data_IF_506197915793
#
_entry.id   IF_506197915793
#
_cell.length_a   1.000
_cell.length_b   1.000
_cell.length_c   1.000
_cell.angle_alpha   90.00
_cell.angle_beta   90.00
_cell.angle_gamma   90.00
#
_symmetry.space_group_name_H-M   'P 1'
#
loop_
_entity.id
_entity.type
_entity.pdbx_description
1 polymer ?
#
# COMPACT_ATOMS: atom_id res chain seq x y z
N UNK A 1 8.53 1.01 3.91
CA UNK A 1 7.70 0.79 4.89
C UNK A 1 6.49 1.93 4.95
N UNK A 2 6.59 3.00 4.75
CA UNK A 2 5.49 4.33 4.33
C UNK A 2 4.72 3.86 3.50
N UNK A 3 5.32 3.59 2.43
CA UNK A 3 4.59 3.25 1.03
C UNK A 3 3.94 2.06 0.92
N UNK A 4 4.81 0.60 1.88
CA UNK A 4 3.69 -0.45 2.45
C UNK A 4 2.49 0.22 2.79
N UNK A 5 2.55 0.80 3.82
CA UNK A 5 1.28 0.91 4.53
C UNK A 5 0.51 1.99 3.94
N UNK A 6 0.95 2.82 2.74
CA UNK A 6 0.05 3.66 1.94
C UNK A 6 -1.01 2.62 1.04
N UNK A 7 0.05 1.98 0.75
CA UNK A 7 -0.63 0.85 -0.26
C UNK A 7 -1.63 -0.06 0.25
N UNK A 8 -1.83 -0.27 1.43
CA UNK A 8 -2.13 -0.94 2.66
C UNK A 8 -3.01 -0.36 2.88
N UNK A 9 -3.53 0.98 2.74
CA UNK A 9 -4.74 1.92 3.68
C UNK A 9 -4.77 3.16 2.36
N UNK A 10 -5.03 2.57 0.97
CA UNK A 10 -4.93 2.69 -0.31
C UNK A 10 -6.21 4.19 -0.34
N UNK A 11 -5.51 5.48 -0.68
CA UNK A 11 -6.51 6.50 -1.15
C UNK A 11 -5.81 6.75 -2.35
N UNK A 12 -6.76 7.50 -3.57
CA UNK A 12 -5.75 7.18 -5.24
C UNK A 12 -6.42 8.66 -5.53
N UNK A 13 -5.49 9.29 -6.37
CA UNK A 13 -5.26 10.35 -6.88
C UNK A 13 -6.12 10.40 -8.30
N UNK A 14 -6.41 9.29 -8.67
CA UNK A 14 -7.08 8.99 -9.71
C UNK A 14 -8.61 9.21 -9.64
N UNK A 15 -8.90 9.26 -8.51
CA UNK A 15 -10.32 9.84 -8.16
C UNK A 15 -9.57 11.89 -8.02
N UNK A 16 -10.68 12.68 -8.62
CA UNK A 16 -10.25 14.20 -9.12
C UNK A 16 -10.37 14.92 -7.71
N UNK A 17 -11.08 14.69 -6.81
CA UNK A 17 -11.33 14.93 -5.69
C UNK A 17 -10.00 14.95 -4.28
N UNK A 18 -9.17 13.87 -4.67
CA UNK A 18 -8.05 13.49 -3.99
C UNK A 18 -6.61 13.84 -4.78
N UNK A 19 -6.50 14.22 -6.12
CA UNK A 19 -5.29 15.04 -6.22
C UNK A 19 -4.85 16.21 -5.47
N UNK A 20 -3.13 15.69 -5.21
CA UNK A 20 -2.91 16.72 -4.24
C UNK A 20 -2.63 16.93 -2.74
N UNK A 21 -3.82 15.84 -2.09
CA UNK A 21 -3.82 15.94 -1.17
C UNK A 21 -3.67 14.14 -0.57
N UNK A 22 -3.20 13.63 -1.29
CA UNK A 22 -2.82 12.25 -0.78
C UNK A 22 -1.44 12.22 -0.20
N UNK A 23 -0.32 13.20 -0.54
CA UNK A 23 1.05 13.51 0.42
C UNK A 23 0.26 13.66 1.65
N UNK A 24 -0.43 14.68 2.05
CA UNK A 24 -0.98 15.11 3.83
C UNK A 24 -1.43 14.13 3.71
N UNK A 25 -2.68 13.13 3.41
CA UNK A 25 -2.84 11.81 3.97
C UNK A 25 -1.81 10.75 4.52
N UNK A 26 -0.35 10.76 3.87
CA UNK A 26 0.28 9.87 4.09
C UNK A 26 1.59 10.82 5.30
N UNK A 27 1.65 11.78 4.95
CA UNK A 27 2.25 12.52 5.58
C UNK A 27 1.64 12.51 7.50
N UNK A 28 0.14 12.51 7.46
CA UNK A 28 -0.82 12.68 8.71
C UNK A 28 -1.25 11.21 9.28
N UNK A 29 -2.09 10.34 8.26
CA UNK A 29 -2.21 9.41 8.91
C UNK A 29 -1.31 8.23 8.84
N UNK A 30 -0.50 7.90 7.48
CA UNK A 30 0.46 7.18 7.88
C UNK A 30 1.83 7.21 8.41
N UNK A 31 2.48 7.88 7.72
CA UNK A 31 4.08 7.94 7.83
C UNK A 31 4.88 8.19 9.31
N UNK A 32 3.53 8.78 10.26
CA UNK A 32 4.03 9.17 11.70
C UNK A 32 3.91 7.47 12.54
N UNK A 33 3.05 6.98 12.01
CA UNK A 33 2.83 5.52 12.55
C UNK A 33 2.97 4.17 11.95
N UNK A 34 4.28 3.96 11.08
CA UNK A 34 4.20 2.75 10.50
C UNK A 34 5.58 2.03 11.40
N UNK A 35 5.51 2.18 12.76
CA UNK A 35 6.40 1.91 13.39
C UNK A 35 6.38 1.71 15.08
N UNK A 36 4.55 2.34 14.98
CA UNK A 36 4.01 2.27 16.52
C UNK A 36 3.34 1.13 16.19
N UNK A 37 1.78 1.53 17.04
CA UNK A 37 1.25 0.24 17.05
C UNK A 37 -0.30 0.09 15.80
N UNK A 38 -0.47 -1.06 15.40
CA UNK A 38 -1.31 -1.06 14.45
C UNK A 38 -2.32 -0.31 14.71
N UNK A 39 -3.15 -0.25 15.80
CA UNK A 39 -4.65 0.21 16.38
C UNK A 39 -4.58 2.05 16.36
N UNK A 40 -2.77 2.72 16.63
CA UNK A 40 -2.86 3.81 16.23
C UNK A 40 -2.88 4.16 14.52
N UNK A 41 -2.10 3.11 14.06
CA UNK A 41 -2.27 3.71 12.52
C UNK A 41 -3.79 3.52 12.04
N UNK A 42 -4.53 2.24 12.78
CA UNK A 42 -5.50 2.00 11.74
C UNK A 42 -6.92 3.20 12.45
N UNK A 43 -6.52 4.23 13.13
CA UNK A 43 -7.34 5.02 13.80
C UNK A 43 -7.06 6.03 13.00
N UNK A 44 -5.89 6.60 12.88
CA UNK A 44 -4.93 7.40 12.31
C UNK A 44 -5.61 7.33 11.01
N UNK A 45 -6.09 6.16 10.36
CA UNK A 45 -6.41 6.29 8.50
C UNK A 45 -7.94 5.97 8.43
N UNK A 46 -8.70 5.94 9.77
CA UNK A 46 -10.26 5.36 9.62
C UNK A 46 -10.97 6.74 10.12
N UNK A 47 -9.77 7.80 10.90
CA UNK A 47 -10.65 8.92 11.20
C UNK A 47 -10.15 10.47 10.30
N UNK A 48 -8.94 9.67 9.34
CA UNK A 48 -8.85 11.10 8.05
C UNK A 48 -10.11 10.86 7.36
N UNK A 49 -10.19 12.34 7.03
CA UNK A 49 -10.86 12.61 5.68
C UNK A 49 -11.14 12.33 4.20
N UNK A 50 -10.04 12.18 4.06
CA UNK A 50 -9.58 11.16 2.59
C UNK A 50 -9.87 10.09 2.40
N UNK A 51 -10.04 9.44 3.49
CA UNK A 51 -10.47 7.71 3.78
C UNK A 51 -11.83 7.96 3.49
N UNK A 52 -12.69 8.80 4.17
CA UNK A 52 -14.13 9.10 3.98
C UNK A 52 -14.33 9.19 2.56
N UNK A 53 -13.82 10.15 1.90
CA UNK A 53 -14.16 10.88 0.67
C UNK A 53 -13.87 9.92 -0.30
N UNK A 54 -12.86 9.03 -0.19
CA UNK A 54 -11.89 7.99 -0.99
C UNK A 54 -13.41 6.97 -1.37
N UNK A 55 -13.64 6.06 -0.35
CA UNK A 55 -14.75 5.50 -0.31
C UNK A 55 -16.28 5.74 0.28
N UNK A 56 -16.54 7.51 0.18
CA UNK A 56 -17.21 7.70 0.08
C UNK A 56 -18.41 7.75 1.13
N UNK A 57 -17.83 7.31 2.15
CA UNK A 57 -18.59 7.57 3.45
C UNK A 57 -19.48 8.49 4.27
N UNK A 58 -18.49 10.01 4.22
CA UNK A 58 -19.40 11.09 4.20
C UNK A 58 -20.63 11.00 4.00
N UNK A 59 -20.67 10.25 2.71
CA UNK A 59 -22.16 10.11 2.04
C UNK A 59 -23.39 9.38 2.99
N UNK A 60 -22.76 8.70 3.71
CA UNK A 60 -23.36 7.46 3.98
C UNK A 60 -24.02 7.90 5.43
N UNK A 61 -25.70 7.32 5.19
CA UNK A 61 -26.81 7.27 6.40
C UNK A 61 -26.70 6.68 6.86
N UNK A 62 -26.91 6.59 8.22
CA UNK A 62 -27.78 5.53 9.24
C UNK A 62 -29.13 4.76 8.79
N UNK A 63 -29.62 3.83 8.20
CA UNK A 63 -30.61 3.03 7.52
C UNK A 63 -32.09 4.07 8.63
N UNK A 64 -32.08 3.64 10.12
CA UNK A 64 -33.21 4.31 10.76
C UNK A 64 -32.47 5.55 11.94
N UNK A 65 -31.72 6.12 10.76
CA UNK A 65 -31.14 7.98 11.67
C UNK A 65 -32.42 8.79 11.38
N UNK A 66 -32.23 9.53 12.03
CA UNK A 66 -33.50 10.85 11.92
C UNK A 66 -33.35 11.48 9.84
N UNK A 67 -32.08 11.49 9.85
CA UNK A 67 -31.64 12.29 8.10
C UNK A 67 -32.38 11.35 7.54
N UNK A 68 -32.06 9.88 7.23
CA UNK A 68 -32.54 9.21 6.57
C UNK A 68 -34.24 8.74 5.98
N UNK A 69 -34.97 9.36 7.20
CA UNK A 69 -36.39 9.72 7.06
C UNK A 69 -36.54 10.95 6.05
N UNK A 70 -35.78 11.79 5.66
CA UNK A 70 -35.64 13.17 4.74
C UNK A 70 -35.04 13.08 3.93
N UNK A 71 -34.31 11.84 3.50
CA UNK A 71 -33.24 11.90 2.40
C UNK A 71 -33.43 10.43 1.68
N UNK A 72 -33.25 10.24 1.17
CA UNK A 72 -33.41 8.84 -0.40
C UNK A 72 -31.89 8.52 -0.12
N UNK A 73 -30.92 9.21 0.71
CA UNK A 73 -29.89 9.16 0.84
C UNK A 73 -29.45 7.17 1.84
N UNK A 74 -29.10 6.37 1.00
CA UNK A 74 -29.12 4.66 1.78
C UNK A 74 -27.27 4.66 2.76
N UNK A 75 -27.23 3.75 2.88
CA UNK A 75 -26.17 3.32 3.78
C UNK A 75 -25.41 2.59 2.68
N UNK A 76 -23.99 3.36 2.96
CA UNK A 76 -22.81 2.97 2.08
C UNK A 76 -21.98 1.87 2.47
N UNK A 77 -21.76 0.52 2.12
CA UNK A 77 -21.13 -0.33 2.96
C UNK A 77 -19.56 -0.51 2.51
N UNK A 78 -19.13 0.26 1.48
CA UNK A 78 -17.88 0.14 0.98
C UNK A 78 -16.93 0.49 1.92
N UNK A 79 -16.59 1.45 3.22
CA UNK A 79 -15.66 1.81 4.22
C UNK A 79 -15.82 0.52 4.94
N UNK A 80 -16.76 -0.16 5.13
CA UNK A 80 -16.95 -1.01 6.34
C UNK A 80 -16.71 -2.35 5.85
N UNK A 81 -16.57 -2.27 3.82
CA UNK A 81 -16.23 -3.75 3.55
C UNK A 81 -14.48 -3.76 3.39
N UNK A 82 -14.28 -2.28 3.22
CA UNK A 82 -12.69 -2.66 3.02
C UNK A 82 -11.95 -2.22 4.09
N UNK A 83 -12.79 -2.11 5.43
CA UNK A 83 -12.30 -2.01 7.05
C UNK A 83 -11.97 -3.32 7.12
N UNK A 84 -12.89 -4.12 7.37
CA UNK A 84 -12.95 -5.58 7.73
C UNK A 84 -12.19 -6.53 6.25
N UNK A 85 -12.10 -6.34 5.36
CA UNK A 85 -12.02 -7.02 3.79
C UNK A 85 -10.18 -6.52 3.78
N UNK A 86 -10.12 -5.42 3.66
CA UNK A 86 -8.29 -5.00 3.01
C UNK A 86 -7.64 -4.72 4.09
N UNK A 87 -8.14 -3.93 5.00
CA UNK A 87 -7.63 -2.97 6.11
C UNK A 87 -7.39 -3.84 7.60
N UNK A 88 -8.09 -5.14 7.71
CA UNK A 88 -8.29 -5.62 9.15
C UNK A 88 -8.02 -7.27 8.58
N UNK A 89 -8.79 -7.64 8.94
CA UNK A 89 -9.18 -8.97 8.90
C UNK A 89 -8.85 -10.13 7.76
N UNK A 90 -8.65 -9.22 6.44
CA UNK A 90 -8.48 -10.30 5.14
C UNK A 90 -10.39 -10.83 4.48
N UNK A 91 -9.71 -11.23 3.47
CA UNK A 91 -10.73 -11.83 3.01
C UNK A 91 -11.23 -13.25 3.52
N UNK A 92 -10.54 -13.69 4.22
CA UNK A 92 -10.51 -15.01 4.82
C UNK A 92 -10.92 -15.11 6.76
N UNK A 93 -11.15 -13.72 6.62
CA UNK A 93 -11.27 -13.51 8.29
C UNK A 93 -12.13 -13.87 9.11
N UNK A 94 -13.11 -14.18 8.77
CA UNK A 94 -14.40 -15.10 9.19
C UNK A 94 -15.99 -14.49 9.20
N UNK A 95 -15.68 -12.91 8.53
CA UNK A 95 -17.06 -12.22 9.09
C UNK A 95 -17.49 -12.54 7.33
N UNK A 96 -19.17 -12.09 8.08
CA UNK A 96 -19.69 -12.17 7.03
C UNK A 96 -20.20 -11.02 5.98
N UNK A 97 -21.85 -11.21 5.33
CA UNK A 97 -21.94 -9.93 4.26
C UNK A 97 -22.75 -9.12 5.61
N UNK A 98 -23.38 -9.62 6.60
CA UNK A 98 -24.09 -9.09 7.69
C UNK A 98 -23.17 -7.82 8.64
N UNK A 99 -21.79 -8.67 8.97
CA UNK A 99 -20.53 -7.67 9.60
C UNK A 99 -20.00 -6.31 9.34
N UNK A 100 -20.39 -6.55 7.80
CA UNK A 100 -19.96 -5.61 6.67
C UNK A 100 -20.92 -4.25 6.74
N UNK A 101 -22.16 -5.13 7.13
CA UNK A 101 -23.36 -4.08 6.81
C UNK A 101 -23.24 -3.49 8.20
N UNK A 102 -23.11 -3.90 9.39
CA UNK A 102 -23.01 -3.75 10.68
C UNK A 102 -21.94 -2.64 11.01
N UNK A 103 -20.79 -2.79 10.37
CA UNK A 103 -19.75 -2.13 10.19
C UNK A 103 -20.00 -0.57 9.63
N UNK A 104 -20.70 -1.14 8.34
CA UNK A 104 -21.15 0.45 7.64
C UNK A 104 -21.68 1.32 8.59
N UNK A 105 -22.76 0.92 9.53
CA UNK A 105 -23.23 1.33 10.09
C UNK A 105 -22.59 2.23 11.69
N UNK A 106 -21.67 1.31 12.10
CA UNK A 106 -20.91 2.12 12.69
C UNK A 106 -20.02 3.16 12.48
N UNK A 107 -19.80 3.01 11.40
CA UNK A 107 -19.03 4.38 9.86
C UNK A 107 -20.18 5.89 9.82
N UNK A 108 -21.42 5.62 10.37
CA UNK A 108 -22.03 6.32 9.72
C UNK A 108 -22.39 7.72 10.75
N UNK A 109 -22.62 8.96 10.26
CA UNK A 109 -22.70 9.76 10.65
C UNK A 109 -21.02 10.55 11.05
N UNK A 110 -20.09 9.86 10.84
CA UNK A 110 -19.18 10.54 10.75
C UNK A 110 -18.83 11.31 8.93
N UNK A 111 -19.07 12.36 9.19
CA UNK A 111 -18.99 13.71 7.61
C UNK A 111 -17.23 14.32 7.96
N UNK A 112 -16.75 14.65 6.69
CA UNK A 112 -15.96 15.40 6.62
C UNK A 112 -16.47 16.52 6.57
N UNK A 113 -15.99 17.70 7.56
CA UNK A 113 -16.25 19.29 7.53
C UNK A 113 -15.83 19.87 6.38
N UNK A 114 -17.12 20.23 5.42
CA UNK A 114 -16.89 20.87 4.52
C UNK A 114 -16.26 22.56 4.40
N UNK A 115 -15.51 22.88 3.82
CA UNK A 115 -15.20 24.61 3.81
C UNK A 115 -14.83 25.47 5.08
N UNK A 116 -13.49 25.60 5.84
CA UNK A 116 -13.26 26.97 5.82
C UNK A 116 -11.85 27.12 4.87
N UNK A 117 -11.26 27.62 4.03
CA UNK A 117 -10.23 27.63 3.04
C UNK A 117 -9.82 28.11 3.92
N UNK A 118 -9.22 28.30 5.04
CA UNK A 118 -8.30 28.91 6.07
C UNK A 118 -8.10 27.78 7.11
N UNK A 119 -8.82 26.60 6.87
CA UNK A 119 -8.68 25.47 8.01
C UNK A 119 -8.26 24.24 7.03
N UNK A 120 -7.54 23.06 7.76
CA UNK A 120 -7.42 22.18 7.27
C UNK A 120 -8.73 21.09 7.08
N UNK A 121 -9.44 20.39 6.02
CA UNK A 121 -10.07 19.24 6.34
C UNK A 121 -9.77 18.52 7.49
N UNK A 122 -11.40 18.69 8.35
CA UNK A 122 -11.36 17.97 9.64
C UNK A 122 -12.12 16.80 9.09
N UNK A 123 -12.42 15.92 10.61
CA UNK A 123 -14.14 15.03 10.59
C UNK A 123 -14.83 15.66 11.53
N UNK A 124 -15.88 15.29 11.15
CA UNK A 124 -17.17 15.77 12.45
C UNK A 124 -18.19 14.66 12.63
N UNK A 125 -18.25 14.10 13.33
CA UNK A 125 -19.32 13.51 13.76
C UNK A 125 -20.64 14.21 14.22
N UNK A 126 -21.89 13.53 13.00
CA UNK A 126 -23.53 14.35 13.09
C UNK A 126 -24.39 12.58 13.90
N UNK A 127 -25.08 13.15 14.96
CA UNK A 127 -25.61 11.64 15.16
C UNK A 127 -26.94 11.37 14.80
N UNK A 128 -27.22 12.94 13.88
CA UNK A 128 -28.59 13.00 12.61
C UNK A 128 -28.75 11.99 11.97
N UNK A 129 -27.17 11.94 11.35
CA UNK A 129 -27.04 10.47 10.29
C UNK A 129 -26.40 9.39 10.94
N UNK A 130 -26.29 9.25 12.26
CA UNK A 130 -25.47 8.34 12.64
C UNK A 130 -27.26 7.09 12.75
N UNK A 131 -26.34 5.92 12.06
CA UNK A 131 -27.64 4.27 12.69
C UNK A 131 -27.37 4.30 14.45
N UNK A 132 -28.70 4.37 15.14
CA UNK A 132 -29.32 4.34 16.23
C UNK A 132 -29.19 2.70 16.66
N UNK A 133 -29.10 2.28 17.93
CA UNK A 133 -28.85 1.10 18.63
C UNK A 133 -27.70 0.30 18.59
N UNK A 134 -27.12 -1.10 19.75
CA UNK A 134 -26.06 -1.63 19.08
C UNK A 134 -26.05 -2.36 18.27
N UNK A 135 -24.94 -2.61 17.91
CA UNK A 135 -24.28 -2.94 16.87
C UNK A 135 -23.42 -4.39 17.23
N UNK A 136 -23.61 -5.99 16.21
CA UNK A 136 -23.04 -6.70 16.52
C UNK A 136 -21.85 -6.65 15.56
N UNK A 137 -20.38 -7.21 15.52
CA UNK A 137 -19.77 -7.78 14.64
C UNK A 137 -18.78 -9.17 15.11
N UNK A 138 -19.34 -9.50 14.51
CA UNK A 138 -18.03 -11.84 14.97
C UNK A 138 -18.76 -11.49 16.10
N UNK A 139 -20.37 -11.38 16.63
CA UNK A 139 -20.47 -11.64 17.79
C UNK A 139 -19.87 -10.84 18.91
N UNK A 140 -19.38 -9.93 18.77
CA UNK A 140 -18.88 -9.02 19.55
C UNK A 140 -19.74 -7.77 19.50
N UNK A 141 -20.31 -7.34 20.54
CA UNK A 141 -21.68 -6.36 20.85
C UNK A 141 -20.76 -5.22 20.82
N UNK A 142 -20.87 -4.00 20.65
CA UNK A 142 -20.81 -2.58 20.44
C UNK A 142 -22.11 -2.10 20.77
N UNK A 143 -21.85 -1.44 22.25
CA UNK A 143 -22.67 -0.64 22.68
C UNK A 143 -23.06 0.59 21.69
N UNK A 144 -24.71 1.00 21.95
CA UNK A 144 -24.78 2.40 21.40
C UNK A 144 -24.33 3.57 22.07
N UNK A 145 -23.21 4.12 21.49
CA UNK A 145 -22.39 4.73 22.08
C UNK A 145 -22.14 6.62 20.90
N UNK A 146 -22.66 6.21 19.93
CA UNK A 146 -22.51 7.41 18.62
C UNK A 146 -21.11 7.76 18.03
N UNK A 147 -20.32 8.54 18.39
CA UNK A 147 -18.78 8.63 17.58
C UNK A 147 -17.53 7.99 18.53
N UNK A 148 -17.87 7.36 19.58
CA UNK A 148 -17.12 6.42 20.40
C UNK A 148 -17.41 4.59 19.53
N UNK A 149 -18.31 4.83 19.07
CA UNK A 149 -18.69 2.88 18.05
C UNK A 149 -17.48 2.53 17.17
N UNK A 150 -16.91 3.66 16.98
CA UNK A 150 -15.60 3.54 15.84
C UNK A 150 -14.65 2.97 16.23
N UNK A 151 -14.47 4.06 17.05
CA UNK A 151 -13.17 3.70 18.09
C UNK A 151 -13.15 1.87 19.11
N UNK A 152 -14.11 2.07 19.25
CA UNK A 152 -14.46 0.50 20.04
C UNK A 152 -14.06 -0.66 18.70
N UNK A 153 -15.14 -0.41 17.62
CA UNK A 153 -14.99 -1.40 16.65
C UNK A 153 -12.94 -1.43 16.16
N UNK A 154 -12.21 -0.47 16.12
CA UNK A 154 -11.23 -0.77 16.19
C UNK A 154 -10.45 -0.82 16.95
N UNK A 155 -10.78 -0.90 18.13
CA UNK A 155 -9.79 -2.04 19.44
C UNK A 155 -10.25 -3.31 19.13
N UNK A 156 -11.43 -3.52 18.85
CA UNK A 156 -11.90 -4.94 18.64
C UNK A 156 -11.56 -5.70 16.90
N UNK A 157 -10.87 -4.95 16.37
CA UNK A 157 -10.28 -5.49 14.75
C UNK A 157 -8.84 -5.08 15.16
N UNK A 158 -8.63 -4.72 15.26
CA UNK A 158 -6.46 -4.24 15.73
C UNK A 158 -6.36 -5.46 16.40
N UNK A 159 -7.31 -5.84 17.59
CA UNK A 159 -6.38 -7.10 18.36
C UNK A 159 -7.04 -8.23 18.05
N UNK A 160 -7.89 -8.36 16.64
CA UNK A 160 -8.19 -9.78 16.47
C UNK A 160 -6.76 -10.93 15.75
N UNK A 161 -6.66 -12.28 15.95
CA UNK A 161 -5.84 -12.89 15.42
C UNK A 161 -6.04 -12.58 13.91
N UNK A 162 -6.84 -13.12 13.26
CA UNK A 162 -7.40 -12.78 11.63
C UNK A 162 -6.48 -11.15 11.38
N UNK A 163 -6.27 -10.25 12.14
CA UNK A 163 -5.52 -9.60 11.42
C UNK A 163 -4.06 -9.30 11.75
N UNK A 164 -3.91 -9.78 12.98
CA UNK A 164 -2.19 -10.24 13.40
C UNK A 164 -1.74 -10.91 12.41
N UNK A 165 -2.20 -12.36 11.63
CA UNK A 165 -2.04 -12.94 10.40
C UNK A 165 -2.05 -12.35 9.35
N UNK A 166 -3.01 -11.61 8.88
CA UNK A 166 -3.25 -10.73 7.63
C UNK A 166 -2.53 -9.99 7.72
N UNK A 167 -2.13 -8.77 8.62
CA UNK A 167 -0.59 -7.83 8.31
C UNK A 167 0.49 -8.49 8.23
N UNK A 168 1.10 -9.55 9.00
CA UNK A 168 2.00 -10.19 8.97
C UNK A 168 2.50 -10.81 7.16
N UNK A 169 1.66 -11.21 7.31
CA UNK A 169 1.28 -12.04 5.37
C UNK A 169 1.62 -10.92 4.50
N UNK A 170 1.09 -9.79 4.78
CA UNK A 170 1.53 -8.90 3.92
C UNK A 170 2.53 -8.29 3.88
N UNK A 171 2.86 -8.13 5.39
CA UNK A 171 4.47 -7.56 5.26
C UNK A 171 5.57 -8.23 4.95
N UNK A 172 5.69 -9.73 5.25
CA UNK A 172 6.22 -10.43 4.31
C UNK A 172 5.92 -10.98 3.00
N UNK A 173 5.19 -10.59 2.59
CA UNK A 173 4.83 -10.77 1.50
C UNK A 173 5.88 -10.15 0.38
N UNK A 174 5.18 -8.77 0.65
CA UNK A 174 5.96 -7.09 -0.03
C UNK A 174 7.56 -7.44 0.32
N UNK A 175 8.31 -7.32 1.43
CA UNK A 175 9.42 -7.99 1.68
C UNK A 175 10.28 -8.87 1.09
N UNK A 176 9.72 -9.84 1.33
CA UNK A 176 10.56 -11.02 1.04
C UNK A 176 9.99 -11.98 -0.41
N UNK A 177 8.79 -12.66 -0.15
CA UNK A 177 8.55 -13.32 -1.07
C UNK A 177 7.21 -13.42 -1.52
N UNK A 178 6.83 -13.73 -2.62
CA UNK A 178 4.81 -13.33 -3.01
C UNK A 178 4.34 -14.40 -2.26
N UNK A 179 5.22 -15.44 -1.84
CA UNK A 179 4.78 -16.97 -1.08
C UNK A 179 5.93 -16.80 0.33
N UNK A 180 5.57 -16.14 1.42
CA UNK A 180 6.11 -16.14 2.12
C UNK A 180 6.48 -17.40 3.68
N UNK A 181 7.17 -18.06 3.77
CA UNK A 181 7.50 -19.17 4.89
C UNK A 181 6.31 -18.78 5.73
N UNK A 182 5.39 -20.34 6.04
CA UNK A 182 4.08 -19.97 6.74
C UNK A 182 4.47 -19.81 8.55
N UNK A 183 5.49 -20.44 8.62
CA UNK A 183 6.82 -20.56 9.78
C UNK A 183 6.92 -18.62 10.46
N UNK A 184 7.52 -18.12 9.60
CA UNK A 184 7.86 -16.52 9.90
C UNK A 184 6.41 -15.86 9.71
N UNK A 185 5.51 -16.10 9.16
CA UNK A 185 4.03 -15.39 9.47
C UNK A 185 3.61 -15.45 10.43
N UNK A 186 3.48 -17.05 11.00
CA UNK A 186 3.10 -17.17 12.26
C UNK A 186 3.77 -16.71 13.45
N UNK A 187 4.92 -16.41 13.12
CA UNK A 187 5.91 -15.86 14.37
C UNK A 187 5.66 -14.49 14.47
N UNK A 188 5.55 -13.77 13.10
CA UNK A 188 5.61 -11.88 13.22
C UNK A 188 3.63 -11.85 13.66
N UNK A 189 2.71 -13.12 14.02
CA UNK A 189 1.44 -12.61 14.11
C UNK A 189 1.62 -12.90 15.42
N UNK A 190 2.17 -13.99 16.10
CA UNK A 190 2.31 -14.37 17.53
C UNK A 190 3.01 -13.05 18.40
N UNK A 191 3.83 -12.43 17.94
CA UNK A 191 4.51 -10.97 18.27
C UNK A 191 3.44 -9.80 18.45
N UNK A 192 2.58 -9.99 16.85
CA UNK A 192 2.06 -8.61 16.70
C UNK A 192 0.65 -8.79 17.82
N UNK A 193 -0.18 -10.01 18.00
CA UNK A 193 -0.77 -10.31 19.40
C UNK A 193 -0.07 -9.95 20.54
N UNK A 194 0.99 -10.34 21.19
CA UNK A 194 2.01 -10.35 22.07
C UNK A 194 2.21 -8.82 22.79
N UNK A 195 2.70 -7.88 21.64
CA UNK A 195 3.35 -6.71 21.51
C UNK A 195 1.89 -6.06 21.12
N UNK A 196 0.99 -5.91 21.20
CA UNK A 196 -0.26 -4.87 21.19
C UNK A 196 -0.27 -4.44 19.71
N UNK A 197 0.29 -5.21 18.83
CA UNK A 197 0.32 -4.90 17.44
C UNK A 197 1.38 -3.81 17.13
N UNK A 198 2.30 -3.83 18.28
CA UNK A 198 3.51 -3.00 17.45
C UNK A 198 4.30 -3.14 16.38
N UNK A 199 4.73 -2.51 15.44
CA UNK A 199 4.69 -2.80 13.83
C UNK A 199 6.31 -2.96 14.07
N UNK A 200 6.99 -2.18 15.18
CA UNK A 200 8.38 -2.11 15.11
C UNK A 200 9.21 -3.92 15.76
N UNK A 201 8.65 -4.51 16.38
CA UNK A 201 8.43 -5.47 17.21
C UNK A 201 8.03 -6.68 15.98
N UNK A 202 7.11 -6.61 15.39
CA UNK A 202 6.48 -7.71 14.11
C UNK A 202 7.99 -7.38 13.30
N UNK A 203 8.45 -6.00 12.94
CA UNK A 203 9.08 -6.33 11.53
C UNK A 203 10.63 -6.58 12.15
N UNK A 204 11.17 -6.37 13.20
CA UNK A 204 12.42 -7.24 13.76
C UNK A 204 12.05 -8.91 13.88
N UNK A 205 11.43 -9.20 14.14
CA UNK A 205 11.06 -11.22 13.85
C UNK A 205 11.64 -11.13 12.46
N UNK A 206 10.43 -10.65 11.59
CA UNK A 206 11.02 -10.60 9.73
C UNK A 206 12.71 -10.50 9.39
N UNK A 207 13.02 -9.41 10.08
CA UNK A 207 14.47 -8.87 9.64
C UNK A 207 15.41 -9.61 10.48
N UNK A 208 14.91 -10.63 11.13
CA UNK A 208 15.81 -11.67 12.25
C UNK A 208 15.64 -13.13 11.29
N UNK A 209 14.69 -13.28 10.61
CA UNK A 209 14.32 -15.05 10.01
C UNK A 209 15.06 -14.74 9.22
N UNK A 210 15.85 -16.26 8.65
CA UNK A 210 16.98 -16.20 7.90
C UNK A 210 16.04 -16.33 6.24
N UNK A 211 14.66 -16.59 6.03
CA UNK A 211 14.37 -15.94 4.68
C UNK A 211 14.61 -15.22 4.13
N UNK A 212 14.94 -13.83 5.59
CA UNK A 212 15.14 -12.48 4.71
C UNK A 212 16.42 -12.21 3.94
N UNK A 213 17.57 -13.23 4.21
CA UNK A 213 18.78 -13.13 3.92
C UNK A 213 19.08 -13.89 2.90
N UNK A 214 18.32 -14.64 2.51
CA UNK A 214 18.26 -15.81 1.30
C UNK A 214 17.49 -15.40 -0.24
N UNK A 215 18.37 -14.61 -0.89
CA UNK A 215 18.04 -14.01 -2.15
C UNK A 215 17.68 -15.22 -2.89
N UNK A 216 17.06 -15.26 -3.42
CA UNK A 216 16.08 -15.87 -4.43
C UNK A 216 15.45 -15.28 -5.77
N UNK A 217 15.94 -14.41 -5.84
CA UNK A 217 15.81 -13.55 -6.75
C UNK A 217 13.84 -13.24 -7.09
N UNK A 218 13.38 -13.90 -5.89
CA UNK A 218 11.79 -14.09 -5.83
C UNK A 218 11.07 -13.01 -6.38
N UNK A 219 11.61 -11.66 -5.49
CA UNK A 219 10.59 -10.34 -6.13
C UNK A 219 10.75 -9.51 -7.36
N UNK A 220 10.66 -8.75 -7.58
CA UNK A 220 10.43 -7.85 -8.86
C UNK A 220 10.51 -6.42 -8.23
N UNK A 221 11.63 -5.84 -9.01
CA UNK A 221 11.64 -3.88 -8.17
C UNK A 221 10.13 -4.32 -8.77
N UNK A 222 9.69 -3.11 -8.26
CA UNK A 222 8.48 -2.06 -8.77
C UNK A 222 8.76 -1.03 -9.44
N UNK A 223 7.70 -1.01 -10.93
CA UNK A 223 8.48 0.25 -11.84
C UNK A 223 9.16 1.18 -10.79
N UNK A 224 8.70 2.03 -9.74
CA UNK A 224 9.30 3.20 -9.13
C UNK A 224 10.65 2.92 -8.66
N UNK A 225 10.69 1.56 -8.39
CA UNK A 225 12.37 1.16 -7.27
C UNK A 225 13.16 0.98 -8.50
N UNK A 226 12.42 0.23 -9.81
CA UNK A 226 13.17 -0.24 -11.11
C UNK A 226 13.62 1.14 -11.82
N UNK A 227 12.98 1.91 -11.96
CA UNK A 227 13.29 3.31 -12.30
C UNK A 227 14.01 4.26 -11.28
N UNK A 228 14.38 4.38 -10.03
CA UNK A 228 14.81 5.20 -9.00
C UNK A 228 16.55 4.16 -9.38
N UNK A 229 16.40 2.58 -9.02
CA UNK A 229 17.96 1.86 -9.22
C UNK A 229 18.33 2.21 -10.67
N UNK A 230 17.51 2.01 -11.62
CA UNK A 230 18.30 2.47 -12.93
C UNK A 230 19.04 3.64 -13.63
N UNK A 231 17.90 4.43 -12.55
CA UNK A 231 18.23 6.33 -12.66
C UNK A 231 19.63 6.22 -12.32
N UNK A 232 19.77 5.54 -10.56
CA UNK A 232 20.60 5.66 -10.21
C UNK A 232 22.49 4.93 -10.85
N UNK A 233 21.81 3.84 -11.59
CA UNK A 233 22.46 3.03 -12.33
C UNK A 233 23.36 4.51 -13.42
N UNK A 234 22.66 5.01 -13.96
CA UNK A 234 23.26 6.06 -14.74
C UNK A 234 23.71 7.34 -14.14
N UNK A 235 23.85 7.65 -12.86
CA UNK A 235 23.62 8.37 -12.15
C UNK A 235 23.33 10.22 -12.14
N UNK A 236 22.15 9.51 -12.87
CA UNK A 236 20.82 11.03 -12.92
C UNK A 236 20.73 11.35 -11.78
N UNK A 237 20.41 12.80 -11.59
CA UNK A 237 20.52 13.73 -10.44
C UNK A 237 19.57 14.71 -10.60
N UNK A 238 18.69 15.71 -9.69
CA UNK A 238 18.16 16.72 -9.63
C UNK A 238 16.77 16.35 -10.28
N UNK A 239 16.34 17.65 -10.86
CA UNK A 239 15.18 17.95 -11.49
C UNK A 239 14.51 17.07 -12.43
N UNK A 240 15.82 16.57 -14.00
CA UNK A 240 15.60 15.85 -14.39
C UNK A 240 14.97 14.15 -14.31
N UNK A 241 16.02 13.78 -13.48
CA UNK A 241 16.07 12.39 -12.59
C UNK A 241 14.62 12.15 -12.23
N UNK A 242 14.01 13.17 -11.73
CA UNK A 242 12.47 13.15 -10.82
C UNK A 242 11.32 13.08 -12.40
N UNK A 243 11.56 13.76 -13.44
CA UNK A 243 11.13 13.90 -14.81
C UNK A 243 11.11 12.53 -15.37
N UNK A 244 12.18 12.17 -15.40
CA UNK A 244 12.33 10.85 -16.19
C UNK A 244 11.91 9.73 -15.44
N UNK A 245 12.16 9.88 -14.14
CA UNK A 245 11.41 8.53 -13.13
C UNK A 245 9.86 8.59 -13.21
N UNK A 246 9.59 9.74 -13.42
CA UNK A 246 8.01 9.88 -13.36
C UNK A 246 7.06 9.33 -14.80
N UNK A 247 8.11 9.77 -15.72
CA UNK A 247 7.99 9.42 -16.83
C UNK A 247 7.56 8.01 -17.37
N UNK A 248 8.81 6.98 -16.70
CA UNK A 248 9.26 5.83 -16.30
C UNK A 248 7.89 5.24 -15.98
N UNK A 249 7.71 5.48 -14.73
CA UNK A 249 6.55 4.55 -13.69
C UNK A 249 5.14 4.80 -14.45
N UNK A 250 5.06 6.08 -15.39
CA UNK A 250 3.79 6.47 -15.89
C UNK A 250 3.62 4.95 -17.20
N UNK A 251 4.60 5.33 -17.69
CA UNK A 251 5.09 4.51 -19.24
C UNK A 251 4.57 2.94 -18.35
N UNK A 252 4.82 2.23 -17.43
CA UNK A 252 4.65 0.92 -17.44
C UNK A 252 3.93 0.86 -16.09
N UNK A 253 2.69 1.70 -16.21
CA UNK A 253 1.67 1.94 -16.24
C UNK A 253 1.12 1.68 -13.99
N UNK A 254 2.13 1.90 -13.20
CA UNK A 254 2.36 2.31 -11.85
C UNK A 254 2.41 3.53 -11.17
N UNK A 255 1.57 5.12 -12.18
CA UNK A 255 1.83 6.35 -11.45
C UNK A 255 1.56 6.04 -9.62
N UNK A 256 2.55 6.48 -9.13
CA UNK A 256 2.37 7.07 -7.28
C UNK A 256 1.32 7.56 -7.33
N UNK A 257 0.86 6.55 -5.50
CA UNK A 257 -0.25 7.32 -4.93
C UNK A 257 -1.67 7.18 -6.49
N UNK A 258 -1.30 6.39 -7.32
CA UNK A 258 -2.87 6.58 -8.50
C UNK A 258 -2.89 5.19 -8.29
N UNK A 259 -3.26 3.97 -7.45
CA UNK A 259 -3.75 2.73 -7.94
C UNK A 259 -4.96 2.69 -8.03
N UNK A 260 -5.98 2.04 -8.50
CA UNK A 260 -6.99 2.13 -9.25
C UNK A 260 -8.09 1.36 -8.54
N UNK A 261 -7.76 0.96 -7.36
CA UNK A 261 -8.61 0.12 -6.55
C UNK A 261 -7.94 0.19 -4.86
N UNK A 262 -9.13 0.09 -4.00
CA UNK A 262 -8.32 -0.23 -2.20
C UNK A 262 -7.63 -0.75 -2.07
N UNK A 263 -7.56 -1.66 -2.88
CA UNK A 263 -6.20 -3.04 -2.71
C UNK A 263 -4.61 -2.04 -2.62
N UNK A 264 -4.71 -1.15 -2.98
CA UNK A 264 -3.66 -0.95 -3.66
C UNK A 264 -2.78 -1.07 -5.31
N UNK A 265 -1.27 -1.49 -5.54
CA UNK A 265 -0.51 -1.99 -6.18
C UNK A 265 -0.27 -3.12 -5.89
N UNK A 266 -0.35 -4.35 -6.71
CA UNK A 266 -0.23 -5.39 -6.87
C UNK A 266 1.64 -5.46 -6.64
N UNK A 267 1.88 -6.25 -5.77
CA UNK A 267 3.51 -6.50 -5.36
C UNK A 267 3.41 -7.83 -5.37
N UNK A 268 3.02 -8.66 -6.05
CA UNK A 268 3.25 -10.09 -7.32
C UNK A 268 4.07 -10.04 -8.47
N UNK A 269 5.24 -10.64 -7.99
CA UNK A 269 5.69 -10.28 -9.58
C UNK A 269 5.66 -10.62 -10.83
N UNK A 270 4.59 -11.73 -11.05
CA UNK A 270 4.21 -11.92 -12.50
C UNK A 270 2.93 -10.66 -12.77
N UNK A 271 2.84 -10.13 -11.97
CA UNK A 271 2.22 -9.03 -12.77
C UNK A 271 3.06 -7.93 -13.17
N UNK A 272 4.59 -7.69 -12.53
CA UNK A 272 5.52 -6.54 -13.56
C UNK A 272 6.69 -7.42 -14.14
N UNK A 273 6.81 -8.65 -14.00
CA UNK A 273 8.18 -9.50 -14.98
C UNK A 273 7.18 -9.90 -15.74
N UNK A 274 6.94 -9.52 -17.12
CA UNK A 274 6.06 -9.86 -18.14
C UNK A 274 6.95 -10.12 -18.97
N UNK A 275 7.23 -10.77 -19.96
CA UNK A 275 8.03 -10.11 -21.34
C UNK A 275 7.74 -8.46 -21.86
N UNK A 276 6.45 -8.55 -21.86
CA UNK A 276 5.71 -6.99 -22.05
C UNK A 276 6.56 -5.65 -21.08
N UNK A 277 6.25 -6.25 -19.98
CA UNK A 277 6.98 -5.07 -19.01
C UNK A 277 8.67 -5.23 -19.19
N UNK A 278 9.70 -6.16 -19.74
CA UNK A 278 10.84 -6.17 -19.68
C UNK A 278 10.89 -5.71 -21.22
N UNK A 279 10.35 -5.44 -22.11
CA UNK A 279 10.54 -5.06 -23.40
C UNK A 279 10.51 -3.29 -23.18
N UNK A 280 8.99 -3.33 -22.17
CA UNK A 280 9.47 -1.59 -21.80
C UNK A 280 10.16 -1.00 -21.37
N UNK A 281 10.93 -1.67 -20.48
CA UNK A 281 12.00 -1.71 -19.28
C UNK A 281 13.26 -1.34 -20.08
N UNK A 282 14.04 -2.21 -21.07
CA UNK A 282 14.48 -1.90 -22.09
C UNK A 282 14.35 -0.58 -22.57
N UNK A 283 13.27 -0.45 -23.54
CA UNK A 283 13.16 0.80 -24.29
C UNK A 283 13.34 1.95 -23.46
N UNK A 284 12.78 1.89 -22.09
CA UNK A 284 13.32 2.82 -21.07
C UNK A 284 14.35 3.26 -20.67
N UNK A 285 15.22 2.63 -20.75
CA UNK A 285 16.63 2.37 -20.47
C UNK A 285 17.78 2.85 -21.80
N UNK A 286 16.80 2.78 -22.69
CA UNK A 286 17.78 3.02 -23.85
C UNK A 286 17.46 4.50 -24.08
N UNK A 287 16.44 5.07 -24.20
CA UNK A 287 15.76 6.57 -24.00
C UNK A 287 16.72 7.20 -22.78
N UNK A 288 16.84 6.59 -21.56
CA UNK A 288 17.27 7.27 -20.48
C UNK A 288 18.76 7.42 -20.43
N UNK A 289 19.53 6.28 -20.97
CA UNK A 289 20.86 6.35 -21.76
C UNK A 289 21.40 7.46 -22.23
N UNK A 290 20.75 7.58 -23.13
CA UNK A 290 20.92 8.54 -24.52
C UNK A 290 20.57 10.12 -23.87
N UNK A 291 19.40 10.54 -23.07
CA UNK A 291 19.07 11.81 -22.54
C UNK A 291 19.98 12.19 -21.58
N UNK A 292 20.70 11.10 -20.75
CA UNK A 292 21.87 11.71 -19.56
C UNK A 292 23.19 11.56 -19.97
N UNK A 293 23.67 11.10 -21.15
CA UNK A 293 24.72 10.63 -21.85
C UNK A 293 25.91 9.87 -20.87
N UNK A 294 24.81 9.53 -20.33
CA UNK A 294 25.88 8.40 -19.42
C UNK A 294 27.11 7.61 -19.75
N UNK A 295 27.95 8.21 -18.89
CA UNK A 295 29.57 7.83 -19.69
C UNK A 295 30.00 6.32 -18.44
N UNK A 296 29.21 5.94 -17.76
CA UNK A 296 29.57 4.68 -16.90
C UNK A 296 29.68 3.29 -17.55
N UNK A 297 30.85 2.82 -17.17
CA UNK A 297 31.50 1.56 -18.04
C UNK A 297 30.74 0.67 -17.76
N UNK A 298 30.43 -0.15 -18.82
CA UNK A 298 29.21 -1.59 -18.23
C UNK A 298 29.70 -2.34 -17.34
N UNK A 299 30.99 -2.44 -17.19
CA UNK A 299 31.92 -3.19 -15.91
C UNK A 299 31.19 -2.82 -14.60
N UNK A 300 31.33 -1.33 -14.70
CA UNK A 300 30.64 -0.80 -13.09
C UNK A 300 29.30 -1.34 -12.84
N UNK A 301 28.69 -0.90 -14.00
CA UNK A 301 27.06 -1.62 -13.70
C UNK A 301 26.85 -3.07 -13.44
N UNK A 302 27.51 -3.95 -14.12
CA UNK A 302 27.48 -5.31 -13.71
C UNK A 302 28.07 -5.60 -12.12
N UNK A 303 28.92 -4.64 -12.08
CA UNK A 303 29.89 -4.87 -10.46
C UNK A 303 28.55 -4.70 -9.75
N UNK A 304 27.68 -3.52 -9.80
CA UNK A 304 26.73 -3.00 -9.12
C UNK A 304 25.67 -4.63 -8.80
N UNK A 305 24.76 -4.60 -9.43
CA UNK A 305 23.84 -5.86 -9.59
C UNK A 305 24.08 -7.52 -9.62
N UNK A 306 25.03 -7.93 -10.79
CA UNK A 306 25.51 -9.10 -11.47
C UNK A 306 26.48 -9.76 -10.54
N UNK A 307 26.87 -9.75 -9.25
CA UNK A 307 27.93 -10.53 -8.70
C UNK A 307 27.50 -12.25 -8.71
N UNK A 308 26.05 -12.46 -8.69
CA UNK A 308 26.05 -14.11 -8.62
C UNK A 308 25.30 -14.49 -10.55
N UNK A 309 25.62 -12.95 -11.26
CA UNK A 309 25.08 -14.01 -12.96
C UNK A 309 26.02 -14.70 -13.21
N UNK A 310 25.35 -15.76 -13.89
CA UNK A 310 25.91 -16.62 -15.02
C UNK A 310 26.48 -15.92 -16.00
N UNK A 311 28.43 -16.47 -15.85
CA UNK A 311 29.02 -16.39 -17.14
C UNK A 311 28.37 -15.74 -18.03
N UNK A 312 27.54 -16.94 -18.82
CA UNK A 312 27.01 -16.31 -20.11
C UNK A 312 26.46 -15.13 -20.33
N UNK A 313 25.22 -14.66 -19.33
CA UNK A 313 24.74 -13.24 -18.79
C UNK A 313 25.47 -12.54 -18.99
N UNK A 314 26.73 -12.36 -18.42
CA UNK A 314 27.68 -11.55 -18.55
C UNK A 314 28.89 -11.48 -19.84
N UNK A 315 28.82 -12.35 -20.46
CA UNK A 315 29.13 -12.12 -21.53
C UNK A 315 28.18 -11.50 -22.40
N UNK A 316 27.17 -11.90 -22.64
CA UNK A 316 26.09 -11.28 -23.56
C UNK A 316 25.87 -9.75 -23.30
N UNK A 317 25.89 -9.31 -22.11
CA UNK A 317 25.60 -7.82 -21.64
C UNK A 317 27.23 -7.46 -22.57
N UNK A 318 28.03 -7.78 -22.19
CA UNK A 318 29.50 -7.18 -22.39
C UNK A 318 29.23 -6.93 -24.15
N UNK A 319 29.13 -7.84 -24.50
CA UNK A 319 28.92 -8.17 -25.92
C UNK A 319 27.97 -7.64 -27.26
N UNK A 320 27.23 -6.65 -26.27
CA UNK A 320 26.14 -5.97 -26.81
C UNK A 320 26.87 -5.24 -27.31
N UNK A 321 26.23 -4.59 -29.10
CA UNK A 321 26.60 -3.51 -30.02
C UNK A 321 26.98 -2.44 -29.66
N UNK A 322 26.60 -1.60 -28.53
CA UNK A 322 26.92 -0.16 -28.34
C UNK A 322 26.10 -0.47 -26.88
N UNK A 323 26.93 0.13 -25.83
CA UNK A 323 26.80 0.42 -24.41
C UNK A 323 25.53 0.70 -24.42
N UNK A 324 24.59 1.45 -25.27
CA UNK A 324 23.40 1.78 -24.86
C UNK A 324 22.27 0.65 -24.80
N UNK A 325 22.57 -0.50 -25.80
CA UNK A 325 22.12 -1.60 -25.67
C UNK A 325 22.51 -2.46 -24.70
N UNK A 326 23.85 -2.68 -24.42
CA UNK A 326 24.09 -3.39 -22.62
C UNK A 326 23.29 -2.70 -21.74
N UNK A 327 22.99 -1.68 -21.85
CA UNK A 327 21.96 -0.93 -19.94
C UNK A 327 20.62 -1.02 -21.08
N UNK A 328 20.61 -1.07 -21.81
CA UNK A 328 18.33 -1.69 -22.25
C UNK A 328 18.96 -3.26 -21.83
N UNK A 329 20.16 -3.80 -22.25
CA UNK A 329 19.66 -5.49 -21.75
C UNK A 329 19.55 -5.73 -20.15
N UNK A 330 20.84 -4.90 -19.39
CA UNK A 330 21.02 -4.94 -18.19
C UNK A 330 19.87 -4.30 -17.17
N UNK A 331 18.87 -3.60 -18.04
CA UNK A 331 17.40 -3.12 -17.25
C UNK A 331 16.30 -3.90 -17.73
N UNK A 332 16.43 -5.31 -18.10
CA UNK A 332 15.87 -5.99 -18.95
C UNK A 332 15.67 -7.61 -17.84
N UNK A 333 16.96 -7.85 -17.17
CA UNK A 333 17.50 -8.87 -16.99
C UNK A 333 16.85 -9.35 -16.03
N UNK A 334 16.62 -10.63 -15.34
CA UNK A 334 15.90 -11.01 -13.98
C UNK A 334 16.90 -10.30 -13.14
N UNK A 335 18.71 -10.74 -13.28
CA UNK A 335 19.33 -10.27 -12.27
C UNK A 335 19.27 -8.85 -11.77
N UNK A 336 18.52 -7.77 -12.90
CA UNK A 336 18.69 -6.51 -12.35
C UNK A 336 17.34 -6.04 -12.20
N UNK A 337 16.41 -6.77 -12.67
CA UNK A 337 15.01 -6.66 -12.37
C UNK A 337 14.40 -7.26 -11.01
N UNK A 338 15.09 -8.32 -10.55
CA UNK A 338 14.62 -9.23 -9.30
C UNK A 338 15.24 -9.13 -8.04
N UNK A 339 14.89 -9.24 -6.81
CA UNK A 339 15.71 -8.82 -5.51
C UNK A 339 15.51 -9.85 -4.68
#
# INVERSE_FOLDING_TARGET
LVRFFFEHFTISMAQATLRGVTDIYEAEAIRPYVTGRFRDLLGAVMHHPMMHVYLSNHMSFGPHSPAAARSDVGLNENLGRELLELHTLGVSGGYTQSDVREAAKILTGWVVQIYNRNAPFDMRFVSDRHEPGDKSIMEHRIAEGGEKELDDLLDFLASHPSTARFISYKVAKYFIDDRPPEELVQNMAEVFLAEDGCLAAVLSVMIDHPASWKPGGRKVLLPEDWAVAFGSLCGMKGRDAATEITSAVLTLGHRVHAARSPKGWPDDRDVWFTPGYMLLRAGLAGRMYQHFGVRSDVDEALSVYFHGANQDVIRTLKGAPTPKDAFSLIAASPDFSLR
#
